data_IF_608794420563
#
_entry.id   IF_608794420563
#
_cell.length_a   1.000
_cell.length_b   1.000
_cell.length_c   1.000
_cell.angle_alpha   90.00
_cell.angle_beta   90.00
_cell.angle_gamma   90.00
#
_symmetry.space_group_name_H-M   'P 1'
#
loop_
_entity.id
_entity.type
_entity.pdbx_description
1 polymer ?
#
# COMPACT_ATOMS: atom_id res chain seq x y z
N UNK A 1 -14.40 6.73 -13.60
CA UNK A 1 -14.14 6.71 -14.66
C UNK A 1 -12.36 5.97 -15.02
N UNK A 2 -11.80 4.73 -14.92
CA UNK A 2 -10.62 4.54 -14.46
C UNK A 2 -9.30 4.91 -15.53
N UNK A 3 -8.82 6.16 -15.53
CA UNK A 3 -7.62 6.68 -15.88
C UNK A 3 -6.81 5.33 -17.07
N UNK A 4 -5.73 6.08 -18.51
CA UNK A 4 -5.51 5.12 -18.69
C UNK A 4 -4.06 4.56 -18.60
N UNK A 5 -3.78 5.70 -17.41
CA UNK A 5 -2.33 5.15 -16.49
C UNK A 5 -2.32 3.93 -15.92
N UNK A 6 -3.23 3.52 -14.82
CA UNK A 6 -3.44 2.51 -14.02
C UNK A 6 -3.73 1.68 -14.73
N UNK A 7 -4.97 1.80 -15.48
CA UNK A 7 -4.86 0.49 -17.14
C UNK A 7 -3.98 0.15 -17.11
N UNK A 8 -2.52 0.36 -17.55
CA UNK A 8 -1.10 0.05 -17.52
C UNK A 8 -0.44 -0.79 -16.95
N UNK A 9 -0.79 -0.57 -15.76
CA UNK A 9 0.02 -1.03 -14.51
C UNK A 9 -0.37 -2.37 -14.54
N UNK A 10 1.19 -3.43 -14.88
CA UNK A 10 1.34 -4.50 -14.93
C UNK A 10 1.61 -4.80 -13.27
N UNK A 11 1.24 -5.49 -12.72
CA UNK A 11 1.31 -6.06 -11.55
C UNK A 11 2.06 -7.30 -11.65
N UNK A 12 3.18 -7.44 -10.73
CA UNK A 12 3.98 -8.84 -10.56
C UNK A 12 3.45 -9.05 -8.91
N UNK A 13 2.35 -9.89 -8.68
CA UNK A 13 2.21 -10.15 -7.18
C UNK A 13 1.67 -11.77 -7.42
N UNK A 14 1.88 -12.78 -6.45
CA UNK A 14 1.78 -14.28 -6.77
C UNK A 14 -0.24 -14.54 -6.63
N UNK A 15 -0.55 -15.22 -7.66
CA UNK A 15 -1.94 -15.74 -8.01
C UNK A 15 -2.39 -16.56 -7.86
N UNK A 16 -1.34 -17.27 -6.71
CA UNK A 16 -1.96 -18.87 -6.04
C UNK A 16 -1.30 -19.06 -4.60
N UNK A 17 -1.92 -19.80 -3.72
CA UNK A 17 -1.50 -20.13 -2.30
C UNK A 17 -0.55 -20.53 -2.73
N UNK A 18 -0.34 -21.33 -3.16
CA UNK A 18 0.97 -21.78 -3.29
C UNK A 18 2.18 -21.02 -3.75
N UNK A 19 1.96 -20.27 -4.51
CA UNK A 19 2.40 -18.99 -4.96
C UNK A 19 3.27 -17.90 -3.62
N UNK A 20 2.15 -17.65 -3.67
CA UNK A 20 1.96 -16.63 -2.17
C UNK A 20 2.68 -17.16 -0.86
N UNK A 21 2.42 -18.67 -0.45
CA UNK A 21 3.67 -19.44 0.46
C UNK A 21 5.16 -18.90 -0.15
N UNK A 22 5.52 -19.53 -1.25
CA UNK A 22 6.85 -19.92 -1.81
C UNK A 22 7.28 -18.73 -1.68
N UNK A 23 6.49 -17.29 -1.77
CA UNK A 23 7.13 -15.99 -2.00
C UNK A 23 6.87 -15.37 -0.62
N UNK A 24 6.59 -15.66 0.29
CA UNK A 24 6.86 -15.73 1.93
C UNK A 24 7.59 -15.98 2.25
N UNK A 25 8.11 -17.09 2.07
CA UNK A 25 9.62 -17.40 2.30
C UNK A 25 10.51 -17.56 1.87
N UNK A 26 10.34 -16.80 0.81
CA UNK A 26 11.78 -15.80 0.08
C UNK A 26 12.02 -14.85 0.63
N UNK A 27 10.76 -14.07 1.39
CA UNK A 27 11.07 -12.99 1.91
C UNK A 27 11.72 -13.01 3.32
N UNK A 28 11.21 -14.26 4.08
CA UNK A 28 12.06 -14.68 5.32
C UNK A 28 13.47 -14.60 4.99
N UNK A 29 13.61 -16.07 3.61
CA UNK A 29 15.29 -16.11 3.59
C UNK A 29 16.02 -15.18 3.03
N UNK A 30 15.93 -14.30 2.48
CA UNK A 30 16.30 -12.57 2.34
C UNK A 30 16.52 -11.90 3.36
N UNK A 31 16.28 -12.31 4.93
CA UNK A 31 15.82 -11.51 6.05
C UNK A 31 14.91 -9.83 5.37
N UNK A 32 13.90 -9.52 4.99
CA UNK A 32 12.99 -9.15 4.83
C UNK A 32 12.25 -8.44 5.56
N UNK A 33 11.84 -9.28 6.75
CA UNK A 33 11.17 -9.04 8.21
C UNK A 33 12.26 -8.65 9.16
N UNK A 34 12.01 -8.14 9.71
CA UNK A 34 12.90 -7.70 10.93
C UNK A 34 11.96 -7.63 12.24
N UNK A 35 12.19 -8.29 13.01
CA UNK A 35 11.85 -8.64 14.59
C UNK A 35 11.85 -7.24 14.93
N UNK A 36 10.66 -6.59 15.49
CA UNK A 36 10.70 -5.21 16.83
C UNK A 36 9.47 -5.74 17.70
N UNK A 37 9.76 -5.09 18.52
CA UNK A 37 8.81 -4.94 20.12
C UNK A 37 7.19 -4.89 19.72
N UNK A 38 6.28 -5.51 20.16
CA UNK A 38 4.72 -4.57 19.55
C UNK A 38 4.21 -3.88 19.98
N UNK A 39 5.11 -3.10 20.90
CA UNK A 39 4.92 -1.97 20.99
C UNK A 39 5.35 -0.39 20.97
N UNK A 40 6.05 -1.08 19.41
CA UNK A 40 6.58 -0.14 18.06
C UNK A 40 5.47 0.47 17.55
N UNK A 41 4.81 -0.08 17.13
CA UNK A 41 4.13 -0.47 16.35
C UNK A 41 3.75 1.42 16.34
N UNK A 42 3.21 2.48 17.48
CA UNK A 42 3.20 3.55 17.12
C UNK A 42 3.69 4.12 16.18
N UNK A 43 4.76 4.35 16.40
CA UNK A 43 6.10 4.63 15.71
C UNK A 43 5.62 4.40 13.45
N UNK A 44 5.64 3.27 13.53
CA UNK A 44 4.93 3.11 12.05
C UNK A 44 3.59 3.78 11.64
N UNK A 45 2.62 3.75 12.79
CA UNK A 45 1.34 4.47 12.38
C UNK A 45 0.91 6.20 12.91
N UNK A 46 2.24 6.67 13.42
CA UNK A 46 2.60 7.69 13.48
C UNK A 46 3.08 8.59 11.89
N UNK A 47 4.17 7.90 11.35
CA UNK A 47 4.30 8.48 10.49
C UNK A 47 3.62 8.07 8.95
N UNK A 48 2.50 7.35 9.18
CA UNK A 48 1.49 6.70 8.26
C UNK A 48 0.82 7.83 8.13
N UNK A 49 0.43 8.55 9.20
CA UNK A 49 -0.67 9.79 9.75
C UNK A 49 -0.47 11.11 9.01
N UNK A 50 1.36 11.05 9.35
CA UNK A 50 2.24 12.04 9.03
C UNK A 50 2.29 12.64 7.38
N UNK A 51 2.11 11.49 6.80
CA UNK A 51 2.14 11.34 5.34
C UNK A 51 1.11 11.71 4.75
N UNK A 52 -0.05 10.92 5.24
CA UNK A 52 -1.55 10.85 4.91
C UNK A 52 -2.70 12.64 5.22
N UNK A 53 -1.25 12.99 6.25
CA UNK A 53 -1.52 14.37 6.71
C UNK A 53 -1.24 15.21 5.66
N UNK A 54 -0.32 15.16 4.87
CA UNK A 54 0.94 16.12 3.97
C UNK A 54 0.25 15.79 2.53
N UNK A 55 -0.80 15.25 2.27
CA UNK A 55 -1.08 14.83 0.46
C UNK A 55 -2.27 15.78 0.24
N UNK A 56 -2.99 16.24 1.20
CA UNK A 56 -3.86 17.91 1.23
C UNK A 56 -3.16 18.35 0.74
N UNK A 57 -1.80 19.26 0.79
CA UNK A 57 -0.84 20.41 0.58
C UNK A 57 -0.92 20.13 -0.78
N UNK A 58 -0.62 19.10 -1.26
CA UNK A 58 -0.17 18.72 -2.75
C UNK A 58 -1.09 18.31 -3.33
N UNK A 59 -2.44 17.58 -3.41
CA UNK A 59 -3.35 17.74 -3.67
C UNK A 59 -4.12 19.18 -4.12
N UNK A 60 -4.25 20.03 -3.33
CA UNK A 60 -4.37 21.49 -3.68
C UNK A 60 -3.65 22.44 -4.70
N UNK A 61 -2.59 22.04 -4.36
CA UNK A 61 -1.25 22.35 -5.67
C UNK A 61 -1.54 21.72 -7.00
N UNK A 62 -2.55 20.65 -6.64
CA UNK A 62 -2.34 19.77 -8.23
C UNK A 62 -1.38 19.00 -8.23
N UNK A 63 -0.63 18.67 -7.54
CA UNK A 63 0.53 17.97 -7.34
C UNK A 63 0.62 16.49 -7.53
N UNK A 64 -0.02 15.43 -8.50
CA UNK A 64 -0.89 14.38 -8.75
C UNK A 64 0.08 13.37 -7.96
N UNK A 65 1.49 13.63 -8.97
CA UNK A 65 2.79 12.76 -8.41
C UNK A 65 3.05 12.95 -7.06
N UNK A 66 3.05 13.76 -6.53
CA UNK A 66 3.50 13.21 -4.75
C UNK A 66 2.50 12.77 -4.16
N UNK A 67 0.74 13.31 -4.34
CA UNK A 67 0.00 13.13 -3.99
C UNK A 67 -0.34 11.31 -4.08
N UNK A 68 -0.01 11.12 -5.07
CA UNK A 68 0.44 9.40 -5.17
C UNK A 68 1.20 8.80 -4.68
N UNK A 69 2.28 9.48 -4.36
CA UNK A 69 3.50 8.79 -4.06
C UNK A 69 3.44 8.76 -2.27
N UNK A 70 2.92 9.76 -1.72
CA UNK A 70 2.47 9.67 -0.06
C UNK A 70 1.67 8.95 0.06
N UNK A 71 0.42 8.49 -1.07
CA UNK A 71 -0.90 7.67 -0.05
C UNK A 71 0.37 6.49 -0.72
N UNK A 72 1.05 5.81 -1.17
CA UNK A 72 1.65 5.18 -0.78
C UNK A 72 2.82 4.58 0.12
N UNK A 73 3.29 5.58 0.45
CA UNK A 73 4.02 5.60 1.95
C UNK A 73 2.85 5.64 3.07
N UNK A 74 2.17 6.23 2.94
CA UNK A 74 1.00 6.23 4.20
C UNK A 74 0.76 4.62 4.47
N UNK A 75 -0.07 4.23 2.98
CA UNK A 75 -0.13 2.64 3.41
C UNK A 75 0.84 1.88 3.75
N UNK A 76 1.71 1.73 3.40
CA UNK A 76 3.21 1.01 3.98
C UNK A 76 3.70 1.21 5.20
N UNK A 77 3.84 2.61 5.85
CA UNK A 77 3.94 2.92 6.83
C UNK A 77 2.88 2.25 8.03
N UNK A 78 1.40 2.04 7.67
CA UNK A 78 0.08 1.70 8.12
C UNK A 78 0.33 0.00 8.15
N UNK A 79 0.79 -0.82 6.94
CA UNK A 79 0.63 -2.04 6.85
C UNK A 79 2.23 -2.15 7.62
N UNK A 80 3.29 -1.99 7.74
CA UNK A 80 4.28 -2.00 8.97
C UNK A 80 3.83 -1.67 10.33
N UNK A 81 3.13 -1.04 10.86
CA UNK A 81 2.01 -0.76 11.90
C UNK A 81 0.98 -2.18 12.23
N UNK A 82 0.20 -2.31 11.15
CA UNK A 82 -0.12 -3.88 11.89
C UNK A 82 0.98 -4.68 11.98
N UNK A 83 1.76 -5.36 11.35
CA UNK A 83 2.43 -6.07 11.13
C UNK A 83 2.63 -5.93 12.53
N UNK A 84 3.85 -5.22 12.78
CA UNK A 84 4.25 -5.07 13.99
C UNK A 84 3.52 -5.52 15.19
N UNK A 85 2.28 -4.88 15.25
CA UNK A 85 1.32 -4.57 16.33
C UNK A 85 0.73 -6.43 16.48
N UNK A 86 0.07 -7.26 15.38
CA UNK A 86 -0.10 -8.44 15.35
C UNK A 86 0.84 -9.55 15.45
N UNK A 87 1.81 -9.24 14.25
CA UNK A 87 3.32 -10.44 14.53
C UNK A 87 4.38 -10.49 14.56
N UNK A 88 4.80 -8.81 15.37
CA UNK A 88 5.92 -8.85 15.86
C UNK A 88 7.03 -8.31 15.18
N UNK A 89 6.78 -8.24 13.59
CA UNK A 89 8.23 -7.64 12.95
C UNK A 89 7.61 -6.53 12.16
N UNK A 90 8.14 -5.63 11.18
CA UNK A 90 8.18 -5.39 10.09
C UNK A 90 8.52 -5.47 8.82
N UNK A 91 8.51 -4.89 7.64
CA UNK A 91 8.93 -5.03 6.70
C UNK A 91 9.46 -4.44 5.79
N UNK A 92 11.39 -4.16 5.57
CA UNK A 92 11.88 -2.96 4.80
C UNK A 92 11.41 -3.52 3.42
N UNK A 93 11.02 -3.98 3.23
CA UNK A 93 10.72 -4.65 1.67
C UNK A 93 9.06 -4.46 1.22
N UNK A 94 8.73 -3.14 0.51
CA UNK A 94 7.38 -3.18 -0.45
C UNK A 94 6.71 -4.66 -0.42
N UNK A 95 7.36 -4.98 -1.52
CA UNK A 95 6.51 -6.61 -1.90
C UNK A 95 6.69 -7.81 -0.68
N UNK A 96 7.43 -7.33 0.21
CA UNK A 96 7.34 -8.39 1.24
C UNK A 96 6.27 -8.47 2.06
N UNK A 97 5.59 -6.77 2.23
CA UNK A 97 4.96 -6.00 3.60
C UNK A 97 3.58 -6.86 2.86
N UNK A 98 3.17 -6.64 1.53
CA UNK A 98 2.37 -6.83 0.86
C UNK A 98 1.59 -8.25 0.96
N UNK A 99 3.04 -8.71 0.67
CA UNK A 99 2.37 -10.30 1.19
C UNK A 99 2.49 -11.05 2.28
N UNK A 100 3.27 -10.31 3.38
CA UNK A 100 2.93 -10.81 4.70
C UNK A 100 1.72 -10.44 5.10
N UNK A 101 0.90 -9.02 4.31
CA UNK A 101 -0.62 -8.68 4.73
C UNK A 101 -1.76 -10.15 3.93
N UNK A 102 -1.55 -10.31 2.98
CA UNK A 102 -2.34 -11.47 2.82
C UNK A 102 -1.98 -12.53 2.64
N UNK A 103 -0.82 -13.43 2.87
CA UNK A 103 -0.53 -14.72 3.33
C UNK A 103 -1.03 -14.90 4.92
N UNK A 104 -0.91 -14.17 5.80
CA UNK A 104 -1.24 -13.80 7.46
C UNK A 104 -2.69 -13.22 7.53
N UNK A 105 -3.63 -13.38 6.13
CA UNK A 105 -4.78 -12.69 6.82
C UNK A 105 -5.35 -11.72 7.32
N UNK A 106 -4.38 -10.78 7.37
CA UNK A 106 -4.15 -9.56 8.50
C UNK A 106 -5.99 -8.43 8.00
N UNK A 107 -6.38 -8.84 6.91
CA UNK A 107 -6.96 -7.68 6.69
C UNK A 107 -8.41 -8.82 5.94
N UNK A 108 -9.72 -8.21 6.45
CA UNK A 108 -10.92 -9.09 5.62
C UNK A 108 -11.26 -8.82 4.49
N UNK A 109 -11.84 -10.07 3.99
CA UNK A 109 -11.69 -10.28 2.85
C UNK A 109 -13.07 -9.38 2.25
N UNK A 110 -13.71 -8.67 3.06
CA UNK A 110 -14.77 -7.73 2.86
C UNK A 110 -14.03 -6.39 2.40
N UNK A 111 -12.64 -6.01 3.86
CA UNK A 111 -12.20 -4.45 3.09
C UNK A 111 -11.34 -5.05 1.94
N UNK A 112 -10.49 -6.15 1.61
CA UNK A 112 -9.99 -6.84 0.37
C UNK A 112 -10.84 -5.94 -0.73
N UNK A 113 -12.07 -6.89 -0.68
CA UNK A 113 -12.88 -6.87 -1.66
C UNK A 113 -12.69 -5.02 -1.63
N UNK A 114 -13.01 -4.17 -0.97
CA UNK A 114 -13.32 -2.57 -1.01
C UNK A 114 -12.61 -2.01 -1.16
N UNK A 115 -11.26 -2.36 -1.23
CA UNK A 115 -9.66 -1.60 -1.67
C UNK A 115 -9.51 -2.00 -2.97
N UNK A 116 -10.33 -3.00 -3.27
CA UNK A 116 -9.60 -3.35 -4.67
C UNK A 116 -10.81 -2.89 -5.63
N UNK A 117 -12.03 -2.91 -5.23
CA UNK A 117 -13.40 -1.88 -6.06
C UNK A 117 -13.02 -0.43 -5.87
N UNK A 118 -11.93 -0.11 -5.35
CA UNK A 118 -11.77 1.35 -5.28
C UNK A 118 -11.24 1.99 -6.61
N UNK A 119 -10.17 0.68 -6.82
CA UNK A 119 -10.03 0.17 -8.63
C UNK A 119 -10.91 -0.25 -9.40
N UNK A 120 -12.06 0.12 -9.89
CA UNK A 120 -13.03 -0.47 -10.76
C UNK A 120 -12.58 -1.92 -11.68
N UNK A 121 -11.49 -1.82 -11.82
CA UNK A 121 -10.76 -2.94 -13.03
C UNK A 121 -9.83 -4.20 -12.11
N UNK A 122 -9.65 -3.72 -10.91
CA UNK A 122 -8.24 -4.10 -10.14
C UNK A 122 -9.16 -5.37 -8.75
N UNK A 123 -10.35 -5.69 -8.76
CA UNK A 123 -11.06 -6.26 -8.37
C UNK A 123 -10.00 -7.45 -7.84
N UNK A 124 -9.53 -7.93 -8.62
CA UNK A 124 -8.60 -9.76 -8.86
C UNK A 124 -7.76 -9.31 -8.47
N UNK A 125 -6.66 -7.70 -8.42
CA UNK A 125 -5.53 -7.31 -8.19
C UNK A 125 -5.51 -6.86 -6.42
N UNK A 126 -4.85 -7.30 -6.16
CA UNK A 126 -4.05 -6.44 -3.94
C UNK A 126 -4.02 -5.26 -4.63
N UNK A 127 -4.95 -4.43 -4.20
CA UNK A 127 -5.06 -2.35 -4.27
C UNK A 127 -3.55 -2.15 -4.00
N UNK A 128 -2.64 -2.69 -2.63
CA UNK A 128 -1.56 -2.42 -2.28
C UNK A 128 -0.50 -2.40 -3.90
N UNK A 129 -0.10 -3.58 -4.37
CA UNK A 129 0.60 -3.40 -5.69
C UNK A 129 0.25 -2.72 -6.58
N UNK A 130 -1.31 -2.26 -6.77
CA UNK A 130 -0.92 -1.36 -7.62
C UNK A 130 -0.95 0.11 -7.57
N UNK A 131 -0.88 0.62 -6.08
CA UNK A 131 -0.68 1.73 -5.57
C UNK A 131 0.92 1.96 -5.69
N UNK A 132 2.09 0.66 -5.34
CA UNK A 132 2.97 0.13 -5.09
C UNK A 132 3.65 1.21 -6.47
N UNK A 133 2.69 -0.08 -7.85
CA UNK A 133 3.38 0.41 -9.02
C UNK A 133 3.37 2.08 -9.90
N UNK A 134 2.00 2.31 -9.23
CA UNK A 134 1.80 4.08 -9.47
C UNK A 134 2.89 4.86 -8.94
N UNK A 135 3.13 4.61 -7.35
CA UNK A 135 4.18 5.43 -6.96
C UNK A 135 5.29 5.31 -7.43
N UNK A 136 5.86 3.70 -8.16
CA UNK A 136 7.11 3.43 -8.77
C UNK A 136 7.07 4.30 -10.30
N UNK A 137 5.58 4.47 -10.86
CA UNK A 137 6.12 5.88 -12.21
C UNK A 137 5.85 6.89 -11.39
N UNK A 138 5.13 7.48 -10.77
CA UNK A 138 5.43 8.41 -9.75
C UNK A 138 6.79 8.97 -9.60
N UNK A 139 7.91 8.26 -9.03
CA UNK A 139 8.66 8.47 -8.84
C UNK A 139 10.13 8.31 -10.01
N UNK A 140 9.86 7.74 -10.61
CA UNK A 140 10.72 6.81 -11.63
C UNK A 140 10.81 6.88 -12.97
N UNK A 141 9.12 6.57 -13.38
CA UNK A 141 9.02 6.89 -14.77
C UNK A 141 9.37 9.09 -15.10
N UNK A 142 10.11 9.14 -15.97
CA UNK A 142 10.38 10.75 -16.48
C UNK A 142 9.65 11.15 -16.91
N UNK A 143 8.84 10.61 -18.14
CA UNK A 143 7.94 10.80 -18.96
C UNK A 143 6.13 10.67 -18.40
N UNK A 144 5.72 9.40 -17.99
CA UNK A 144 4.54 9.14 -17.30
C UNK A 144 4.16 9.71 -15.97
N UNK A 145 4.94 10.00 -15.61
CA UNK A 145 4.36 10.84 -14.23
C UNK A 145 3.84 12.01 -14.64
N UNK A 146 3.80 12.34 -15.80
CA UNK A 146 2.63 13.94 -16.12
C UNK A 146 1.69 13.28 -16.42
N UNK A 147 1.26 12.07 -16.70
CA UNK A 147 0.19 11.81 -17.44
C UNK A 147 -0.85 11.37 -15.97
N UNK A 148 0.00 11.50 -15.13
CA UNK A 148 -1.11 11.61 -13.51
C UNK A 148 -1.99 12.40 -13.66
N UNK A 149 -3.32 12.14 -13.28
CA UNK A 149 -4.50 13.10 -13.14
C UNK A 149 -4.88 13.02 -11.93
N UNK A 150 -6.26 14.29 -11.50
CA UNK A 150 -6.82 14.40 -10.46
C UNK A 150 -6.97 13.06 -9.97
N UNK A 151 -8.04 12.17 -10.81
CA UNK A 151 -8.66 11.14 -10.31
C UNK A 151 -7.81 9.85 -10.01
N UNK A 152 -6.45 9.79 -10.51
CA UNK A 152 -5.34 8.90 -10.14
C UNK A 152 -5.27 9.31 -8.37
N UNK A 153 -4.97 10.46 -8.56
CA UNK A 153 -4.09 11.28 -7.00
C UNK A 153 -5.65 10.87 -5.90
N UNK A 154 -6.81 11.10 -6.25
CA UNK A 154 -7.84 11.19 -5.50
C UNK A 154 -8.23 9.57 -5.04
N UNK A 155 -7.97 8.54 -5.54
CA UNK A 155 -8.22 7.15 -5.69
C UNK A 155 -7.40 6.68 -4.81
N UNK A 156 -5.94 7.11 -4.79
CA UNK A 156 -4.56 6.66 -4.20
C UNK A 156 -4.70 7.55 -2.62
N UNK A 157 -5.47 8.63 -2.84
CA UNK A 157 -5.25 8.92 -1.33
C UNK A 157 -6.84 8.31 -0.54
N UNK A 158 -7.79 8.19 -1.40
CA UNK A 158 -8.73 7.25 -0.75
C UNK A 158 -8.53 6.58 -0.14
N UNK A 159 -7.77 5.68 -1.20
CA UNK A 159 -7.15 4.20 -0.65
C UNK A 159 -6.40 4.21 0.67
N UNK A 160 -5.41 5.35 0.97
CA UNK A 160 -4.94 5.06 2.31
C UNK A 160 -5.50 5.80 2.74
N UNK A 161 -6.60 6.51 3.10
CA UNK A 161 -7.12 7.30 4.22
C UNK A 161 -8.10 5.59 4.76
N UNK A 162 -8.80 5.21 4.01
CA UNK A 162 -9.59 4.22 4.54
C UNK A 162 -8.62 3.26 5.17
N UNK A 163 -7.40 2.58 4.06
CA UNK A 163 -6.38 1.81 4.76
C UNK A 163 -5.75 2.04 6.38
N UNK A 164 -5.64 3.60 6.50
CA UNK A 164 -5.00 4.10 7.52
C UNK A 164 -6.13 4.10 8.59
N UNK A 165 -7.33 4.13 8.44
CA UNK A 165 -8.15 4.44 9.71
C UNK A 165 -8.41 3.06 9.84
N UNK A 166 -8.27 2.13 9.02
CA UNK A 166 -8.73 0.56 9.41
C UNK A 166 -7.49 -0.18 10.32
N UNK A 167 -6.36 0.01 10.17
CA UNK A 167 -5.13 -0.15 11.16
C UNK A 167 -5.04 0.51 12.23
N UNK A 168 -5.60 1.75 12.35
CA UNK A 168 -5.79 2.33 13.24
C UNK A 168 -6.69 1.79 14.58
N UNK A 169 -8.36 1.25 14.06
CA UNK A 169 -9.16 0.30 14.37
C UNK A 169 -9.07 -0.83 15.16
N UNK A 170 -7.49 -1.08 14.37
CA UNK A 170 -7.01 -2.86 14.89
C UNK A 170 -5.63 -2.71 16.00
N UNK A 171 -5.64 -1.51 16.13
CA UNK A 171 -4.22 -1.25 16.57
C UNK A 171 -4.65 -0.97 18.18
N UNK A 172 -4.90 -1.19 19.11
CA UNK A 172 -5.64 -0.29 20.43
C UNK A 172 -5.53 -1.13 21.45
#
# INVERSE_FOLDING_TARGET
>A
MSTKLFNEINVKFPKSDEKLEKSYENCKKRRKFLELSKGSYSEHLELAKDDLNSISVDFEKRNWRWVVTKSYYAVFHATNALLVYKLGFFSKDHLCATIALKKENLISEELYKELGNIYERFSDIFGFAVIFEARKLSQYDTEKWKELTEEDAKISWDFAQKFVSFVEGECK
#
